data_IF_948791392741
#
_entry.id   IF_948791392741
#
_cell.length_a   1.000
_cell.length_b   1.000
_cell.length_c   1.000
_cell.angle_alpha   90.00
_cell.angle_beta   90.00
_cell.angle_gamma   90.00
#
_symmetry.space_group_name_H-M   'P 1'
#
loop_
_entity.id
_entity.type
_entity.pdbx_description
1 polymer ?
#
# COMPACT_ATOMS: atom_id res chain seq x y z
N UNK A 1 16.68 -29.86 -3.94
CA UNK A 1 15.29 -29.26 -4.02
C UNK A 1 14.40 -28.94 -5.33
N UNK A 2 13.64 -29.75 -5.12
CA UNK A 2 12.60 -29.98 -6.60
C UNK A 2 11.81 -28.57 -7.02
N UNK A 3 12.72 -28.13 -7.54
CA UNK A 3 11.87 -26.97 -8.73
C UNK A 3 10.29 -27.76 -9.23
N UNK A 4 9.58 -27.24 -8.59
CA UNK A 4 8.03 -27.58 -9.35
C UNK A 4 8.04 -27.01 -10.48
N UNK A 5 8.33 -26.93 -11.65
CA UNK A 5 8.12 -26.78 -13.02
C UNK A 5 6.92 -27.30 -13.64
N UNK A 6 6.32 -26.70 -13.12
CA UNK A 6 4.47 -26.79 -13.64
C UNK A 6 4.02 -25.24 -14.01
N UNK A 7 3.68 -24.99 -15.95
CA UNK A 7 3.61 -24.18 -15.88
C UNK A 7 1.76 -23.28 -16.30
N UNK A 8 1.28 -24.22 -15.00
CA UNK A 8 -0.21 -23.72 -14.47
C UNK A 8 -0.01 -23.25 -12.94
N UNK A 9 1.16 -22.87 -12.26
CA UNK A 9 1.69 -22.58 -10.78
C UNK A 9 1.26 -21.00 -10.71
N UNK A 10 0.93 -20.17 -10.75
CA UNK A 10 0.73 -18.54 -10.50
C UNK A 10 1.77 -18.87 -9.36
N UNK A 11 2.86 -17.91 -9.13
CA UNK A 11 3.57 -17.92 -8.19
C UNK A 11 3.30 -16.90 -7.79
N UNK A 12 2.37 -16.50 -6.42
CA UNK A 12 2.08 -15.10 -5.89
C UNK A 12 3.10 -14.64 -5.29
N UNK A 13 4.09 -14.94 -4.40
CA UNK A 13 5.07 -14.85 -3.74
C UNK A 13 5.89 -15.66 -3.46
N UNK A 14 7.82 -15.05 -3.21
CA UNK A 14 8.53 -15.93 -3.88
C UNK A 14 9.36 -15.37 -2.48
N UNK A 15 9.91 -16.55 -1.18
CA UNK A 15 10.19 -16.00 -0.10
C UNK A 15 11.71 -16.23 0.16
N UNK A 16 12.69 -15.26 0.99
CA UNK A 16 13.49 -15.48 1.57
C UNK A 16 13.97 -15.75 2.84
N UNK A 17 13.66 -16.60 3.60
CA UNK A 17 13.56 -16.73 4.89
C UNK A 17 14.93 -16.20 6.29
N UNK A 18 15.48 -14.94 5.67
CA UNK A 18 16.40 -14.45 6.70
C UNK A 18 16.13 -13.32 7.31
N UNK A 19 16.28 -13.23 8.44
CA UNK A 19 15.66 -12.70 9.57
C UNK A 19 15.11 -11.10 9.21
N UNK A 20 14.37 -10.93 9.03
CA UNK A 20 13.33 -9.55 9.30
C UNK A 20 13.68 -8.77 10.14
N UNK A 21 14.19 -9.27 11.45
CA UNK A 21 14.23 -8.67 12.71
C UNK A 21 15.78 -7.58 12.73
N UNK A 22 15.11 -6.78 13.68
CA UNK A 22 16.00 -5.21 13.29
C UNK A 22 16.19 -4.44 12.59
N UNK A 23 15.41 -4.71 11.22
CA UNK A 23 15.43 -4.13 10.27
C UNK A 23 14.31 -3.20 9.82
N UNK A 24 14.79 -1.74 9.29
CA UNK A 24 13.76 -0.85 8.95
C UNK A 24 12.49 -1.05 7.91
N UNK A 25 11.66 -0.87 7.70
CA UNK A 25 10.34 -1.35 6.96
C UNK A 25 10.48 0.01 5.74
N UNK A 26 10.24 0.25 4.74
CA UNK A 26 9.27 1.05 3.62
C UNK A 26 8.13 0.76 3.31
N UNK A 27 7.18 1.09 3.65
CA UNK A 27 5.26 0.63 2.75
C UNK A 27 5.66 0.73 1.56
N UNK A 28 4.87 0.52 0.95
CA UNK A 28 4.24 0.88 -0.51
C UNK A 28 2.91 0.78 -0.20
N UNK A 29 2.50 1.71 -1.30
CA UNK A 29 0.87 2.11 -0.98
C UNK A 29 -0.06 1.35 -1.08
N UNK A 30 -0.16 0.56 -1.56
CA UNK A 30 -1.16 -1.11 -0.97
C UNK A 30 -0.44 -1.49 0.18
N UNK A 31 0.12 -1.53 0.16
CA UNK A 31 0.68 -2.11 1.53
C UNK A 31 -0.41 -1.70 2.73
N UNK A 32 -0.05 0.37 2.57
CA UNK A 32 -0.25 1.16 3.47
C UNK A 32 -2.13 1.22 3.78
N UNK A 33 -2.65 0.84 2.52
CA UNK A 33 -4.16 0.93 2.77
C UNK A 33 -4.25 -0.81 3.27
N UNK A 34 -3.83 -1.93 2.82
CA UNK A 34 -4.13 -2.98 3.12
C UNK A 34 -3.88 -2.84 4.96
N UNK A 35 -3.07 -2.81 5.46
CA UNK A 35 -2.72 -2.33 6.96
C UNK A 35 -3.74 -1.63 7.82
N UNK A 36 -4.10 -0.58 6.83
CA UNK A 36 -5.18 -0.14 7.63
C UNK A 36 -6.86 -0.58 7.60
N UNK A 37 -6.85 -1.34 6.40
CA UNK A 37 -8.06 -2.32 6.28
C UNK A 37 -7.77 -3.63 7.60
N UNK A 38 -6.65 -3.73 7.32
CA UNK A 38 -6.76 -4.97 8.47
C UNK A 38 -6.78 -4.26 10.17
N UNK A 39 -6.85 -3.06 10.22
CA UNK A 39 -7.06 -2.52 11.64
C UNK A 39 -5.63 -2.45 12.47
N UNK A 40 -4.33 -2.35 11.72
CA UNK A 40 -3.09 -2.30 11.92
C UNK A 40 -3.19 -1.40 13.02
N UNK A 41 -2.67 -0.84 14.21
CA UNK A 41 -2.61 0.11 14.95
C UNK A 41 -1.28 1.48 14.48
N UNK A 42 -1.48 2.48 14.00
CA UNK A 42 -0.53 2.86 14.05
C UNK A 42 0.99 3.12 14.84
N UNK A 43 0.61 2.78 16.39
CA UNK A 43 1.90 2.79 17.47
C UNK A 43 2.87 1.52 17.01
N UNK A 44 1.96 0.24 16.99
CA UNK A 44 2.50 -1.20 16.47
C UNK A 44 3.55 -0.79 15.27
N UNK A 45 3.30 0.30 14.45
CA UNK A 45 4.30 -0.24 13.22
C UNK A 45 5.13 1.09 13.50
N UNK A 46 4.80 1.99 14.37
CA UNK A 46 6.17 3.16 14.72
C UNK A 46 6.88 2.47 15.92
N UNK A 47 6.59 1.35 16.73
CA UNK A 47 7.72 0.60 17.48
C UNK A 47 8.35 -0.21 16.83
N UNK A 48 8.15 -0.38 15.96
CA UNK A 48 8.51 -1.57 14.54
C UNK A 48 9.53 -1.27 13.75
N UNK A 49 9.85 0.39 13.90
CA UNK A 49 10.50 0.66 12.76
C UNK A 49 10.16 0.97 11.27
N UNK A 50 8.60 0.57 11.16
CA UNK A 50 7.84 1.12 10.08
C UNK A 50 7.86 2.50 9.26
N UNK A 51 8.42 2.91 8.68
CA UNK A 51 8.06 4.19 7.45
C UNK A 51 7.18 4.34 6.00
N UNK A 52 6.85 5.51 5.96
CA UNK A 52 5.65 5.92 4.49
C UNK A 52 6.78 6.67 4.14
N UNK A 53 6.85 6.88 2.63
CA UNK A 53 7.07 7.75 1.85
C UNK A 53 6.17 9.27 2.65
N UNK A 54 6.88 10.49 2.84
CA UNK A 54 6.27 11.74 2.78
C UNK A 54 5.16 12.27 1.73
N UNK A 55 5.86 11.62 0.49
CA UNK A 55 5.07 12.19 -0.64
C UNK A 55 3.56 11.05 -0.31
N UNK A 56 3.66 9.63 -0.41
CA UNK A 56 2.90 8.76 -0.33
C UNK A 56 2.18 9.34 0.86
N UNK A 57 2.48 9.45 2.17
CA UNK A 57 1.53 10.54 3.02
C UNK A 57 0.94 11.39 2.72
N UNK A 58 1.60 12.60 2.05
CA UNK A 58 0.43 13.82 1.09
C UNK A 58 -0.47 13.60 0.34
N UNK A 59 -0.05 12.51 -0.64
CA UNK A 59 -0.45 12.08 -1.54
C UNK A 59 -2.34 11.16 -0.86
N UNK A 60 -2.36 10.68 0.15
CA UNK A 60 -3.41 10.09 0.41
C UNK A 60 -3.79 11.06 1.75
N UNK A 61 -3.24 11.79 2.31
CA UNK A 61 -4.29 12.93 2.89
C UNK A 61 -4.70 14.22 2.04
N UNK A 62 -4.30 14.25 1.08
CA UNK A 62 -5.28 14.90 -0.53
C UNK A 62 -6.39 14.36 -0.82
N UNK A 63 -5.92 12.90 -1.42
CA UNK A 63 -7.30 12.34 -1.50
C UNK A 63 -8.01 12.04 -0.57
N UNK A 64 -8.05 11.84 0.71
CA UNK A 64 -8.69 12.07 2.02
C UNK A 64 -9.63 13.37 2.04
N UNK A 65 -9.24 14.43 1.64
CA UNK A 65 -9.23 16.01 1.88
C UNK A 65 -10.33 16.34 0.49
N UNK A 66 -9.86 15.34 -0.49
CA UNK A 66 -10.80 15.69 -1.67
C UNK A 66 -11.88 15.01 -1.64
N UNK A 67 -12.19 13.45 -1.39
CA UNK A 67 -13.41 13.25 -0.90
C UNK A 67 -14.37 13.68 0.58
N UNK A 68 -13.56 14.09 1.76
CA UNK A 68 -14.08 15.31 2.40
C UNK A 68 -14.82 16.43 1.38
N UNK A 69 -13.99 17.08 1.07
CA UNK A 69 -14.63 17.93 0.46
C UNK A 69 -15.61 18.01 -0.44
N UNK A 70 -15.87 16.72 -1.69
CA UNK A 70 -16.50 16.83 -2.42
C UNK A 70 -17.79 15.68 -2.17
N UNK A 71 -17.91 14.98 -1.02
CA UNK A 71 -18.88 14.33 0.12
C UNK A 71 -19.42 15.87 0.87
N UNK A 72 -18.75 16.83 1.34
CA UNK A 72 -19.51 17.79 2.48
C UNK A 72 -20.25 18.78 1.57
N UNK A 73 -20.73 18.72 0.72
CA UNK A 73 -22.11 19.40 -0.53
C UNK A 73 -23.00 19.01 0.32
N UNK A 74 -24.24 19.72 0.10
CA UNK A 74 -25.86 19.42 0.59
C UNK A 74 -26.54 18.71 -0.32
N UNK A 75 -25.53 18.42 -1.49
CA UNK A 75 -26.14 17.60 -2.98
C UNK A 75 -25.14 16.99 -3.48
N UNK A 76 -24.54 15.81 -3.45
CA UNK A 76 -24.46 14.83 -4.26
C UNK A 76 -24.84 13.81 -5.28
N UNK A 77 -25.82 14.62 -6.22
CA UNK A 77 -26.58 14.08 -6.69
C UNK A 77 -25.76 14.09 -8.48
N UNK A 78 -25.04 13.13 -8.83
CA UNK A 78 -24.67 13.14 -10.44
C UNK A 78 -25.63 12.11 -11.08
N UNK A 79 -25.41 13.22 -12.61
CA UNK A 79 -26.36 13.00 -13.57
C UNK A 79 -25.61 12.25 -14.43
N UNK A 80 -25.27 11.04 -14.97
CA UNK A 80 -24.92 10.70 -15.80
C UNK A 80 -26.02 10.00 -17.10
N UNK A 81 -25.37 10.05 -18.34
CA UNK A 81 -25.96 9.25 -19.18
C UNK A 81 -25.14 8.12 -19.95
N UNK A 82 -26.33 7.26 -19.86
CA UNK A 82 -25.18 6.28 -20.60
C UNK A 82 -26.51 5.60 -21.59
N UNK A 83 -25.65 4.81 -22.28
CA UNK A 83 -26.63 4.62 -23.69
C UNK A 83 -28.15 4.87 -23.84
N UNK A 84 -28.09 5.98 -23.86
CA UNK A 84 -29.64 7.23 -24.38
C UNK A 84 -30.10 6.93 -22.70
N UNK A 85 -30.23 6.49 -21.81
CA UNK A 85 -30.69 6.53 -20.66
C UNK A 85 -30.12 7.39 -19.49
N UNK A 86 -31.22 8.66 -18.57
CA UNK A 86 -30.63 9.23 -17.82
C UNK A 86 -30.96 8.61 -16.75
N UNK A 87 -29.60 8.18 -15.83
CA UNK A 87 -29.23 8.02 -14.50
C UNK A 87 -29.32 9.05 -13.25
N UNK A 88 -29.61 9.39 -12.48
CA UNK A 88 -29.12 9.95 -10.98
C UNK A 88 -28.97 9.14 -10.00
N UNK A 89 -27.52 9.18 -9.86
CA UNK A 89 -26.79 8.84 -8.63
C UNK A 89 -27.21 9.61 -7.79
N UNK A 90 -27.97 8.80 -6.45
CA UNK A 90 -27.90 9.97 -5.37
C UNK A 90 -27.66 8.88 -4.25
N UNK A 91 -26.54 9.46 -3.67
CA UNK A 91 -25.86 9.05 -2.47
C UNK A 91 -26.34 9.06 -1.18
N UNK A 92 -27.00 7.99 -0.49
CA UNK A 92 -27.90 8.43 0.78
C UNK A 92 -27.14 8.88 1.82
N UNK A 93 -27.47 9.64 2.11
CA UNK A 93 -27.03 10.29 3.64
C UNK A 93 -26.18 9.17 4.69
N UNK A 94 -26.42 8.03 4.34
CA UNK A 94 -25.68 6.80 5.47
C UNK A 94 -24.60 6.68 4.70
N UNK A 95 -24.50 6.61 3.43
CA UNK A 95 -23.17 6.16 2.99
C UNK A 95 -22.17 7.30 2.51
N UNK A 96 -22.49 8.70 2.63
CA UNK A 96 -21.86 9.79 2.78
C UNK A 96 -21.06 10.01 4.21
N UNK A 97 -22.03 9.25 4.92
CA UNK A 97 -21.31 9.33 6.59
C UNK A 97 -20.51 8.06 6.78
N UNK A 98 -20.56 7.26 5.83
CA UNK A 98 -19.37 6.07 5.81
C UNK A 98 -18.42 6.98 5.08
N UNK A 99 -18.43 6.98 4.09
CA UNK A 99 -17.40 7.53 3.12
C UNK A 99 -16.77 8.94 3.92
N UNK A 100 -17.34 9.62 4.36
CA UNK A 100 -16.82 10.84 5.38
C UNK A 100 -15.91 10.00 6.35
N UNK A 101 -16.70 9.16 7.22
CA UNK A 101 -15.84 8.43 8.40
C UNK A 101 -14.33 7.43 8.13
N UNK A 102 -14.53 6.98 7.07
CA UNK A 102 -13.42 6.05 6.08
C UNK A 102 -12.24 7.37 6.10
N UNK A 103 -12.90 8.12 5.07
CA UNK A 103 -11.74 8.86 4.68
C UNK A 103 -11.23 9.98 6.03
N UNK A 104 -11.89 10.48 6.98
CA UNK A 104 -11.08 10.58 8.31
C UNK A 104 -10.37 9.38 8.67
N UNK A 105 -10.86 8.64 9.41
CA UNK A 105 -10.02 7.25 9.81
C UNK A 105 -8.95 7.18 8.87
N UNK A 106 -9.05 6.99 7.40
CA UNK A 106 -7.29 6.96 6.76
C UNK A 106 -6.83 7.88 7.01
N UNK A 107 -7.04 9.73 7.01
CA UNK A 107 -6.61 10.39 7.00
C UNK A 107 -5.69 10.49 8.16
N UNK A 108 -6.51 10.27 9.71
CA UNK A 108 -6.21 9.68 10.70
C UNK A 108 -4.81 9.05 10.95
N UNK A 109 -4.91 7.73 10.81
CA UNK A 109 -4.28 6.58 10.26
C UNK A 109 -2.96 7.32 9.78
N UNK A 110 -2.94 7.69 8.22
CA UNK A 110 -1.16 7.69 7.82
C UNK A 110 -0.72 9.04 8.68
N UNK A 111 -1.52 9.89 9.45
CA UNK A 111 -0.58 11.01 9.89
C UNK A 111 0.23 10.66 10.79
N UNK A 112 -0.14 9.56 11.85
CA UNK A 112 0.03 9.23 12.69
C UNK A 112 1.42 8.27 12.69
N UNK A 113 1.87 7.86 11.44
CA UNK A 113 2.61 6.48 10.90
C UNK A 113 4.26 7.81 10.80
N UNK A 114 5.46 7.33 10.88
CA UNK A 114 6.69 7.49 10.87
C UNK A 114 6.68 7.89 8.97
N UNK A 115 7.52 9.46 9.32
CA UNK A 115 8.01 9.27 7.65
C UNK A 115 9.27 9.79 7.24
N UNK A 116 9.92 9.19 6.16
CA UNK A 116 10.69 9.77 5.36
C UNK A 116 10.92 10.28 4.03
N UNK A 117 11.51 11.88 4.04
CA UNK A 117 11.29 12.29 2.82
C UNK A 117 12.51 11.60 1.86
N UNK A 118 12.21 11.66 0.67
CA UNK A 118 13.09 11.45 -0.19
C UNK A 118 13.87 12.96 -1.20
N UNK A 119 15.02 11.97 -1.51
CA UNK A 119 15.49 13.31 -2.11
C UNK A 119 16.40 12.79 -2.96
N UNK A 120 16.72 11.27 -3.61
CA UNK A 120 17.42 10.55 -3.85
C UNK A 120 16.41 9.94 -5.04
N UNK A 121 16.58 10.06 -6.50
CA UNK A 121 16.36 9.00 -7.75
C UNK A 121 16.51 7.81 -6.91
N UNK A 122 15.47 6.73 -7.36
CA UNK A 122 15.52 5.33 -7.78
C UNK A 122 16.51 5.04 -8.56
N UNK A 123 17.83 4.23 -8.45
CA UNK A 123 19.05 3.88 -9.46
C UNK A 123 18.26 2.27 -10.02
N UNK A 124 17.83 2.15 -11.15
CA UNK A 124 18.13 1.19 -11.95
C UNK A 124 19.27 0.97 -12.64
N UNK A 125 20.13 -0.29 -12.79
CA UNK A 125 21.00 -0.13 -13.33
C UNK A 125 21.00 -1.28 -14.67
N UNK A 126 19.91 -1.20 -14.98
CA UNK A 126 19.76 -2.01 -16.15
C UNK A 126 18.80 -1.77 -17.25
N UNK A 127 17.59 0.01 -16.85
CA UNK A 127 16.69 -0.11 -18.07
C UNK A 127 16.67 1.63 -18.10
N UNK A 128 18.03 2.29 -18.85
CA UNK A 128 17.54 4.39 -18.38
C UNK A 128 17.20 4.51 -19.01
N UNK A 129 15.98 3.83 -19.95
CA UNK A 129 14.87 4.35 -20.72
C UNK A 129 13.29 4.24 -19.82
N UNK A 130 13.30 3.60 -19.58
CA UNK A 130 11.73 3.74 -18.43
C UNK A 130 11.47 4.59 -17.37
N UNK A 131 10.60 5.08 -17.40
CA UNK A 131 10.24 6.08 -16.73
C UNK A 131 9.85 5.24 -15.64
N UNK A 132 10.13 4.96 -14.37
CA UNK A 132 10.09 3.88 -13.39
C UNK A 132 8.86 4.87 -12.33
N UNK A 133 8.75 6.53 -12.50
CA UNK A 133 8.14 7.32 -11.98
C UNK A 133 6.47 7.33 -12.75
N UNK A 134 6.41 7.11 -13.62
CA UNK A 134 5.18 7.08 -14.49
C UNK A 134 4.65 5.80 -13.99
N UNK A 135 5.14 4.39 -14.42
CA UNK A 135 4.47 3.33 -13.77
C UNK A 135 4.23 2.89 -12.40
N UNK A 136 4.82 3.61 -11.74
CA UNK A 136 4.14 3.11 -10.05
C UNK A 136 3.85 4.23 -9.06
N UNK A 137 3.84 5.97 -10.02
CA UNK A 137 3.66 6.40 -9.10
C UNK A 137 4.67 7.23 -8.31
N UNK A 138 4.26 8.47 -7.80
CA UNK A 138 5.56 9.08 -6.56
C UNK A 138 5.52 8.48 -5.41
N UNK A 139 4.07 7.63 -4.68
CA UNK A 139 4.47 7.26 -3.60
C UNK A 139 4.95 5.98 -3.73
N UNK A 140 4.75 4.80 -4.40
CA UNK A 140 5.85 3.71 -4.56
C UNK A 140 7.42 3.77 -5.06
N UNK A 141 7.44 4.99 -6.21
CA UNK A 141 8.70 5.28 -6.93
C UNK A 141 9.50 5.49 -5.30
N UNK A 142 8.89 6.72 -4.46
CA UNK A 142 9.76 7.26 -3.56
C UNK A 142 9.79 5.94 -2.39
N UNK A 143 8.96 5.23 -2.44
CA UNK A 143 9.39 3.95 -1.49
C UNK A 143 10.05 3.37 -1.58
N UNK A 144 10.68 2.89 -3.32
CA UNK A 144 11.40 1.94 -3.91
C UNK A 144 12.94 2.53 -3.45
N UNK A 145 13.15 4.13 -4.14
CA UNK A 145 14.29 5.04 -3.76
C UNK A 145 14.60 5.11 -1.93
N UNK A 146 13.50 5.04 -1.25
CA UNK A 146 14.23 5.01 0.01
C UNK A 146 14.42 3.40 0.52
N UNK A 147 14.09 2.37 0.36
CA UNK A 147 14.35 1.22 0.21
C UNK A 147 15.60 0.86 0.17
N UNK A 148 16.37 1.19 -1.95
CA UNK A 148 17.34 1.73 -2.21
C UNK A 148 18.67 2.22 -1.11
N UNK A 149 18.15 3.20 -0.55
CA UNK A 149 19.21 4.56 -0.55
C UNK A 149 18.92 4.54 0.99
N UNK A 150 18.45 3.61 1.96
CA UNK A 150 18.35 3.21 3.00
C UNK A 150 19.06 1.62 3.42
N UNK A 151 18.65 0.95 2.72
CA UNK A 151 19.20 -0.69 2.69
C UNK A 151 17.40 -0.98 3.69
N UNK A 152 16.75 -0.53 3.62
CA UNK A 152 15.32 -0.92 3.85
C UNK A 152 14.74 -2.15 3.07
N UNK A 153 14.09 -2.85 4.24
CA UNK A 153 13.03 -3.77 3.16
C UNK A 153 11.62 -3.18 3.23
N UNK A 154 11.31 -3.22 1.63
CA UNK A 154 10.21 -2.52 1.32
C UNK A 154 8.72 -3.85 1.62
N UNK A 155 8.06 -3.15 2.16
CA UNK A 155 6.77 -4.12 2.25
C UNK A 155 5.65 -3.91 0.83
N UNK A 156 5.64 -4.65 0.14
CA UNK A 156 4.54 -4.70 -0.84
C UNK A 156 3.07 -4.97 -0.77
N UNK A 157 2.14 -4.90 -0.81
CA UNK A 157 0.92 -5.79 -1.28
C UNK A 157 0.53 -5.88 -2.89
N UNK A 158 1.40 -5.45 -3.53
CA UNK A 158 1.44 -6.12 -4.67
C UNK A 158 2.80 -6.76 -5.90
N UNK A 159 2.17 -7.47 -6.48
CA UNK A 159 2.73 -8.57 -7.32
C UNK A 159 3.97 -7.91 -8.47
N UNK A 160 3.71 -6.82 -9.00
CA UNK A 160 4.14 -5.91 -9.66
C UNK A 160 5.76 -5.61 -9.25
N UNK A 161 5.76 -4.88 -7.97
CA UNK A 161 7.14 -3.99 -6.88
C UNK A 161 7.37 -5.51 -6.67
N UNK A 162 6.79 -6.20 -6.32
CA UNK A 162 7.29 -7.66 -5.95
C UNK A 162 8.60 -8.57 -6.89
N UNK A 163 8.00 -8.43 -8.14
CA UNK A 163 8.43 -9.21 -9.27
C UNK A 163 9.92 -8.02 -9.66
N UNK A 164 9.11 -7.04 -9.75
CA UNK A 164 10.27 -5.84 -9.90
C UNK A 164 11.81 -6.62 -8.94
N UNK A 165 11.13 -6.39 -7.84
CA UNK A 165 12.58 -6.37 -7.04
C UNK A 165 13.38 -8.02 -6.79
N UNK A 166 12.55 -9.05 -7.35
CA UNK A 166 13.45 -10.53 -7.45
C UNK A 166 14.40 -10.34 -8.86
N UNK A 167 13.68 -9.49 -10.31
CA UNK A 167 13.88 -9.91 -11.26
C UNK A 167 14.71 -8.95 -11.78
N UNK A 168 15.12 -7.90 -11.15
CA UNK A 168 15.76 -6.71 -11.69
C UNK A 168 16.93 -6.42 -10.26
N UNK A 169 18.00 -6.65 -10.49
CA UNK A 169 19.10 -6.99 -9.00
C UNK A 169 19.02 -5.43 -8.78
N UNK A 170 18.29 -4.81 -8.10
CA UNK A 170 18.06 -3.68 -7.63
C UNK A 170 18.49 -3.44 -6.61
N UNK A 171 19.31 -4.08 -6.02
CA UNK A 171 19.78 -4.31 -4.47
C UNK A 171 18.81 -4.06 -3.28
N UNK A 172 17.73 -3.80 -3.51
CA UNK A 172 16.07 -3.91 -2.43
C UNK A 172 15.86 -5.10 -2.40
N UNK A 173 15.54 -5.37 -0.98
CA UNK A 173 15.37 -6.54 0.19
C UNK A 173 13.60 -6.08 0.09
N UNK A 174 12.67 -7.64 -0.96
CA UNK A 174 11.62 -6.82 -0.27
C UNK A 174 10.77 -7.81 0.26
N UNK A 175 9.46 -7.88 0.81
CA UNK A 175 8.49 -8.89 1.60
C UNK A 175 7.31 -8.19 1.39
N UNK A 176 6.37 -9.36 1.10
CA UNK A 176 4.92 -9.00 1.09
C UNK A 176 4.37 -9.31 2.69
N UNK A 177 3.53 -8.68 2.47
CA UNK A 177 2.52 -7.86 3.40
C UNK A 177 2.33 -8.92 4.18
N UNK A 178 1.63 -10.65 4.45
CA UNK A 178 1.73 -11.33 5.13
C UNK A 178 3.16 -11.67 6.21
N UNK A 179 4.01 -12.05 5.23
CA UNK A 179 5.57 -12.11 6.15
C UNK A 179 5.45 -11.30 7.02
N UNK A 180 5.56 -9.87 6.76
CA UNK A 180 5.66 -8.68 7.23
C UNK A 180 5.19 -8.84 8.82
N UNK A 181 3.75 -9.73 9.00
CA UNK A 181 2.83 -9.67 9.96
C UNK A 181 3.57 -10.50 10.78
N UNK A 182 3.56 -12.03 10.09
CA UNK A 182 4.51 -12.58 10.83
C UNK A 182 5.81 -12.38 11.47
N UNK A 183 6.26 -11.40 10.93
CA UNK A 183 7.84 -11.28 11.00
C UNK A 183 7.95 -10.61 12.36
N UNK A 184 6.90 -9.56 12.55
CA UNK A 184 6.45 -8.51 13.21
C UNK A 184 5.48 -8.89 14.59
N UNK A 185 5.17 -10.86 14.82
CA UNK A 185 4.49 -10.83 15.56
C UNK A 185 3.40 -10.45 15.94
N UNK A 186 2.68 -10.76 14.96
CA UNK A 186 1.62 -9.97 15.19
C UNK A 186 0.50 -11.44 15.65
N UNK A 187 -0.80 -11.26 16.51
CA UNK A 187 -0.90 -12.26 16.56
C UNK A 187 -1.72 -12.71 15.84
N UNK A 188 -1.64 -14.83 15.77
CA UNK A 188 -2.08 -15.21 14.38
C UNK A 188 -3.35 -14.81 14.36
N UNK A 189 -4.29 -15.02 15.62
CA UNK A 189 -5.80 -14.79 15.76
C UNK A 189 -6.62 -13.47 14.84
N UNK A 190 -5.06 -12.27 15.32
CA UNK A 190 -5.28 -10.46 14.56
C UNK A 190 -5.45 -10.94 13.30
N UNK A 191 -4.76 -11.65 12.55
CA UNK A 191 -4.16 -12.19 11.18
C UNK A 191 -5.26 -12.71 10.55
N UNK A 192 -5.76 -13.71 11.37
CA UNK A 192 -7.11 -14.39 11.20
C UNK A 192 -8.53 -13.63 11.09
N UNK A 193 -8.51 -12.92 11.92
CA UNK A 193 -9.76 -12.13 12.10
C UNK A 193 -9.69 -11.24 10.92
N UNK A 194 -8.63 -10.55 10.68
CA UNK A 194 -8.40 -10.12 9.01
C UNK A 194 -8.65 -10.18 8.30
N UNK A 195 -8.02 -11.81 7.64
CA UNK A 195 -8.26 -12.56 6.69
C UNK A 195 -9.86 -12.92 6.62
N UNK A 196 -10.71 -12.89 7.67
CA UNK A 196 -12.31 -13.03 7.38
C UNK A 196 -12.85 -11.89 7.18
N UNK A 197 -12.22 -10.55 7.53
CA UNK A 197 -13.06 -9.51 6.79
C UNK A 197 -12.83 -8.48 5.31
N UNK A 198 -11.91 -9.13 4.74
CA UNK A 198 -11.79 -9.45 3.41
C UNK A 198 -12.89 -9.63 2.42
N UNK A 199 -12.93 -8.74 1.72
CA UNK A 199 -14.40 -9.17 0.75
C UNK A 199 -14.17 -10.53 -0.15
N UNK A 200 -13.84 -11.47 -0.18
CA UNK A 200 -13.38 -12.55 -1.51
C UNK A 200 -14.37 -12.74 -2.65
N UNK A 201 -14.31 -11.50 -3.41
CA UNK A 201 -15.22 -11.67 -4.54
C UNK A 201 -14.58 -12.71 -5.68
#
# INVERSE_FOLDING_TARGET
MTLVQSEDIIVRERYDEDLIRGQQFVLSFAAVIMLYMIGVKPEFLKERQVFVPESMRNTILTMCTDIINENDKEHVSSLGVREKRLYMNVVSESEKVQILGEAAALKNFVSQLNTWSNNREFCDVQDEERDWLDVFGISDYDALALAQGKKAVIVTGEVTIQSLIQEIKLNISGTGILNFLVALKMDVYVLLDCMEELPFD
#
